data_IF_578232781291
#
_entry.id   IF_578232781291
#
_cell.length_a   1.000
_cell.length_b   1.000
_cell.length_c   1.000
_cell.angle_alpha   90.00
_cell.angle_beta   90.00
_cell.angle_gamma   90.00
#
_symmetry.space_group_name_H-M   'P 1'
#
loop_
_entity.id
_entity.type
_entity.pdbx_description
1 polymer ?
#
# COMPACT_ATOMS: atom_id res chain seq x y z
N UNK A 1 -10.58 -38.11 62.48
CA UNK A 1 -12.07 -37.24 63.13
C UNK A 1 -12.03 -35.67 62.74
N UNK A 2 -12.23 -34.76 62.62
CA UNK A 2 -12.31 -33.55 61.65
C UNK A 2 -11.27 -33.10 60.94
N UNK A 3 -11.42 -32.73 59.70
CA UNK A 3 -12.03 -31.90 58.94
C UNK A 3 -12.49 -30.43 58.99
N UNK A 4 -12.21 -29.50 58.07
CA UNK A 4 -12.30 -28.33 57.94
C UNK A 4 -11.61 -26.89 58.48
N UNK A 5 -11.36 -26.11 58.03
CA UNK A 5 -11.74 -25.01 57.37
C UNK A 5 -10.53 -23.80 56.89
N UNK A 6 -10.38 -24.13 55.40
CA UNK A 6 -10.91 -22.63 54.43
C UNK A 6 -9.93 -21.74 54.67
N UNK A 7 -8.50 -21.60 53.66
CA UNK A 7 -8.73 -20.53 52.54
C UNK A 7 -8.61 -19.64 52.92
N UNK A 8 -7.22 -18.62 53.00
CA UNK A 8 -6.92 -17.61 53.54
C UNK A 8 -5.91 -17.11 52.22
N UNK A 9 -7.26 -16.44 50.86
CA UNK A 9 -6.71 -15.47 50.24
C UNK A 9 -5.36 -15.49 49.74
N UNK A 10 -4.47 -15.77 48.60
CA UNK A 10 -3.64 -15.14 47.64
C UNK A 10 -4.84 -14.60 47.25
N UNK A 11 -4.55 -13.15 47.01
CA UNK A 11 -4.78 -12.12 46.28
C UNK A 11 -4.04 -11.53 45.75
N UNK A 12 -2.97 -12.52 44.85
CA UNK A 12 -2.36 -11.73 43.51
C UNK A 12 -3.48 -11.05 42.59
N UNK A 13 -3.10 -9.90 42.67
CA UNK A 13 -4.27 -9.18 41.24
C UNK A 13 -3.08 -9.25 40.47
N UNK A 14 -3.91 -10.47 39.53
CA UNK A 14 -3.74 -10.65 38.27
C UNK A 14 -4.21 -9.37 37.57
N UNK A 15 -4.13 -8.06 37.32
CA UNK A 15 -4.14 -7.28 36.79
C UNK A 15 -3.68 -7.49 34.99
N UNK A 16 -4.43 -8.11 35.00
CA UNK A 16 -4.55 -8.45 33.11
C UNK A 16 -4.30 -7.06 32.58
N UNK A 17 -3.03 -7.36 32.42
CA UNK A 17 -2.38 -6.25 31.21
C UNK A 17 -3.38 -6.46 29.75
N UNK A 18 -4.69 -5.96 30.00
CA UNK A 18 -4.98 -5.82 28.48
C UNK A 18 -4.29 -5.33 28.05
N UNK A 19 -3.15 -5.43 27.29
CA UNK A 19 -2.90 -4.40 26.44
C UNK A 19 -4.13 -4.16 25.46
N UNK A 20 -4.27 -3.00 25.43
CA UNK A 20 -5.46 -2.20 24.82
C UNK A 20 -5.09 -2.46 23.12
N UNK A 21 -5.67 -3.80 22.50
CA UNK A 21 -5.20 -3.13 20.83
C UNK A 21 -5.43 -1.83 20.29
N UNK A 22 -3.75 -1.43 20.42
CA UNK A 22 -4.20 -0.20 19.26
C UNK A 22 -5.15 -0.18 18.02
N UNK A 23 -5.57 0.57 17.70
CA UNK A 23 -6.24 0.50 16.68
C UNK A 23 -5.72 0.84 15.41
N UNK A 24 -5.91 0.45 14.42
CA UNK A 24 -5.47 0.56 13.21
C UNK A 24 -5.61 2.17 12.59
N UNK A 25 -6.52 2.71 12.73
CA UNK A 25 -6.20 3.85 12.64
C UNK A 25 -5.32 5.13 13.56
N UNK A 26 -4.88 4.53 14.39
CA UNK A 26 -3.88 4.86 15.59
C UNK A 26 -2.38 4.41 15.40
N UNK A 27 -2.37 2.96 14.65
CA UNK A 27 -1.19 2.71 14.69
C UNK A 27 -0.58 3.54 12.83
N UNK A 28 -1.56 4.00 12.26
CA UNK A 28 -1.31 4.54 10.79
C UNK A 28 -0.94 6.25 10.97
N UNK A 29 -1.46 6.87 12.17
CA UNK A 29 -0.80 7.71 12.49
C UNK A 29 0.55 7.60 12.86
N UNK A 30 0.98 6.70 13.77
CA UNK A 30 2.74 6.28 14.14
C UNK A 30 3.62 5.91 13.01
N UNK A 31 2.95 5.43 11.71
CA UNK A 31 4.01 5.52 10.52
C UNK A 31 4.83 6.52 10.21
N UNK A 32 6.01 6.64 10.23
CA UNK A 32 7.01 7.70 10.14
C UNK A 32 8.06 8.10 9.03
N UNK A 33 7.95 6.48 8.51
CA UNK A 33 8.71 6.56 7.37
C UNK A 33 7.99 6.19 5.96
N UNK A 34 8.65 6.64 5.19
CA UNK A 34 7.70 6.27 3.61
C UNK A 34 8.72 4.87 3.52
N UNK A 35 7.87 3.97 2.50
CA UNK A 35 8.08 2.79 1.91
C UNK A 35 9.41 2.89 1.32
N UNK A 36 9.66 4.15 0.82
CA UNK A 36 11.16 3.91 -0.15
C UNK A 36 12.21 4.67 -0.10
N UNK A 37 11.88 4.62 1.83
CA UNK A 37 13.22 4.79 2.70
C UNK A 37 13.58 3.85 3.03
N UNK A 38 12.65 2.74 3.15
CA UNK A 38 13.00 1.62 3.78
C UNK A 38 13.03 0.62 2.79
N UNK A 39 12.67 0.85 1.51
CA UNK A 39 12.57 -0.07 0.29
C UNK A 39 13.28 0.13 -0.80
N UNK A 40 14.80 0.05 -1.48
CA UNK A 40 14.73 0.65 -2.76
C UNK A 40 13.64 -0.14 -3.86
N UNK A 41 13.04 -0.16 -4.15
CA UNK A 41 12.24 -0.96 -5.52
C UNK A 41 12.47 0.52 -6.93
N UNK A 42 12.40 -0.48 -7.99
CA UNK A 42 12.62 0.21 -8.99
C UNK A 42 11.23 1.05 -9.64
N UNK A 43 11.19 2.16 -10.26
CA UNK A 43 10.09 2.26 -11.07
C UNK A 43 9.24 1.48 -11.46
N UNK A 44 8.00 1.59 -11.29
CA UNK A 44 6.68 0.01 -12.36
C UNK A 44 6.82 0.49 -13.51
N UNK A 45 7.00 1.43 -13.70
CA UNK A 45 6.68 2.77 -15.37
C UNK A 45 7.51 3.61 -15.69
N UNK A 46 7.58 4.04 -16.83
CA UNK A 46 8.28 4.84 -17.42
C UNK A 46 7.93 6.08 -16.43
N UNK A 47 9.34 6.74 -15.89
CA UNK A 47 8.98 8.05 -15.07
C UNK A 47 8.50 9.20 -15.93
N UNK A 48 9.11 9.24 -17.54
CA UNK A 48 8.46 10.15 -18.37
C UNK A 48 7.25 10.41 -19.10
N UNK A 49 6.69 9.04 -19.06
CA UNK A 49 5.61 9.06 -19.44
C UNK A 49 4.35 9.30 -18.05
N UNK A 50 4.61 8.98 -16.56
CA UNK A 50 4.40 8.76 -15.32
C UNK A 50 4.12 10.79 -15.73
N UNK A 51 5.07 11.62 -15.31
CA UNK A 51 5.75 12.96 -15.12
C UNK A 51 4.69 13.89 -16.22
N UNK A 52 4.65 13.21 -17.63
CA UNK A 52 3.52 13.88 -18.74
C UNK A 52 2.55 13.74 -18.34
N UNK A 53 1.82 12.47 -17.58
CA UNK A 53 0.53 12.47 -17.48
C UNK A 53 0.16 12.62 -16.16
N UNK A 54 1.03 13.50 -15.40
CA UNK A 54 0.34 14.21 -14.08
C UNK A 54 0.60 15.21 -14.00
N UNK A 55 1.50 15.88 -14.88
CA UNK A 55 1.58 17.40 -15.29
C UNK A 55 0.07 17.74 -16.33
N UNK A 56 -0.15 16.71 -17.10
CA UNK A 56 -1.26 16.54 -18.15
C UNK A 56 -2.67 16.87 -16.72
N UNK A 57 -2.84 16.33 -15.75
CA UNK A 57 -3.82 16.13 -15.07
C UNK A 57 -4.07 17.22 -13.91
N UNK A 58 -2.83 17.03 -13.55
CA UNK A 58 -2.63 18.96 -12.71
C UNK A 58 -2.93 19.77 -13.67
N UNK A 59 -2.53 19.95 -14.77
CA UNK A 59 -3.38 21.27 -15.79
C UNK A 59 -4.50 21.50 -16.40
N UNK A 60 -5.54 19.80 -16.07
CA UNK A 60 -6.87 19.96 -16.54
C UNK A 60 -7.80 20.30 -15.24
N UNK A 61 -7.46 20.76 -14.14
CA UNK A 61 -7.31 21.58 -12.72
C UNK A 61 -8.24 20.53 -12.48
N UNK A 62 -8.90 19.24 -12.26
CA UNK A 62 -10.36 18.55 -12.21
C UNK A 62 -9.94 18.36 -10.76
N UNK A 63 -9.42 18.09 -9.84
CA UNK A 63 -9.15 18.04 -8.40
C UNK A 63 -7.85 18.67 -7.99
N UNK A 64 -7.92 18.58 -6.42
CA UNK A 64 -6.17 18.97 -5.56
C UNK A 64 -5.42 18.33 -5.47
N UNK A 65 -4.14 18.37 -5.93
CA UNK A 65 -3.12 17.72 -5.68
C UNK A 65 -2.95 16.68 -4.22
N UNK A 66 -2.66 15.49 -4.30
CA UNK A 66 -2.88 14.66 -3.49
C UNK A 66 -4.08 14.90 -2.31
N UNK A 67 -5.20 14.71 -3.41
CA UNK A 67 -6.23 14.05 -3.24
C UNK A 67 -6.55 12.87 -3.45
N UNK A 68 -7.27 11.74 -3.11
CA UNK A 68 -7.26 10.40 -3.24
C UNK A 68 -8.27 10.97 -5.04
N UNK A 69 -8.82 11.64 -5.26
CA UNK A 69 -9.14 11.59 -6.65
C UNK A 69 -8.63 12.55 -7.57
N UNK A 70 -7.10 13.17 -6.64
CA UNK A 70 -6.45 13.36 -8.07
C UNK A 70 -6.07 11.96 -8.30
N UNK A 71 -5.31 11.23 -7.74
CA UNK A 71 -4.38 9.97 -7.60
C UNK A 71 -5.08 8.70 -8.37
N UNK A 72 -6.42 8.61 -8.76
CA UNK A 72 -7.14 8.48 -9.13
C UNK A 72 -7.09 8.73 -10.96
N UNK A 73 -7.24 10.14 -10.91
CA UNK A 73 -7.05 10.85 -12.24
C UNK A 73 -5.91 10.37 -12.71
N UNK A 74 -4.95 10.51 -12.01
CA UNK A 74 -3.61 9.96 -12.26
C UNK A 74 -3.34 8.57 -12.94
N UNK A 75 -3.86 7.94 -12.10
CA UNK A 75 -3.64 6.40 -12.36
C UNK A 75 -4.35 6.03 -13.39
N UNK A 76 -5.60 6.74 -13.41
CA UNK A 76 -6.52 6.09 -14.93
C UNK A 76 -5.84 6.72 -16.35
N UNK A 77 -5.34 7.86 -16.09
CA UNK A 77 -4.59 8.26 -17.45
C UNK A 77 -3.69 7.51 -17.29
N UNK A 78 -2.85 7.59 -16.43
CA UNK A 78 -1.63 6.54 -16.91
C UNK A 78 -1.83 5.37 -17.32
N UNK A 79 -2.83 4.27 -16.59
CA UNK A 79 -2.93 3.41 -17.78
C UNK A 79 -3.68 3.14 -19.26
N UNK A 80 -4.03 4.39 -18.74
CA UNK A 80 -4.34 4.93 -20.74
C UNK A 80 -3.59 4.71 -21.51
N UNK A 81 -2.82 5.94 -20.68
CA UNK A 81 -1.54 6.75 -21.45
C UNK A 81 -0.88 5.19 -22.13
N UNK A 82 -0.57 4.00 -21.22
CA UNK A 82 0.14 2.68 -21.82
C UNK A 82 -0.69 1.60 -22.10
N UNK A 83 -1.96 2.24 -22.61
CA UNK A 83 -2.95 1.28 -23.16
C UNK A 83 -3.04 0.02 -22.59
N UNK A 84 -3.05 0.08 -21.32
CA UNK A 84 -3.00 -1.28 -20.30
C UNK A 84 -4.97 -1.42 -19.90
N UNK A 85 -5.68 -0.89 -20.83
CA UNK A 85 -6.89 -0.46 -20.83
C UNK A 85 -7.38 -0.45 -22.06
N UNK A 86 -8.43 -1.65 -22.53
CA UNK A 86 -9.32 -1.83 -23.71
C UNK A 86 -10.74 -0.57 -23.95
N UNK A 87 -10.90 -0.64 -24.95
CA UNK A 87 -11.87 0.69 -25.35
C UNK A 87 -13.12 0.04 -24.34
N UNK A 88 -13.48 -1.34 -23.57
CA UNK A 88 -14.51 -1.76 -23.03
C UNK A 88 -14.32 -1.29 -21.02
N UNK A 89 -12.89 -0.62 -21.34
CA UNK A 89 -12.29 -0.73 -19.78
C UNK A 89 -11.87 -1.97 -19.29
N UNK A 90 -11.71 -3.03 -19.61
CA UNK A 90 -11.22 -3.77 -19.17
C UNK A 90 -9.49 -3.71 -19.36
N UNK A 91 -8.85 -4.25 -18.02
CA UNK A 91 -7.22 -4.77 -18.14
C UNK A 91 -6.53 -5.57 -18.94
N UNK A 92 -5.30 -5.07 -19.33
CA UNK A 92 -4.59 -6.36 -20.65
C UNK A 92 -3.64 -6.51 -19.62
N UNK A 93 -3.88 -7.40 -19.10
CA UNK A 93 -2.79 -8.45 -18.26
C UNK A 93 -1.81 -8.38 -19.16
N UNK A 94 -1.48 -8.94 -20.03
CA UNK A 94 -0.52 -9.69 -20.94
C UNK A 94 0.19 -7.64 -21.17
N UNK A 95 -0.14 -6.91 -21.88
CA UNK A 95 0.54 -5.61 -21.61
C UNK A 95 1.09 -4.58 -20.55
N UNK A 96 0.36 -5.36 -19.53
CA UNK A 96 1.14 -4.81 -18.26
C UNK A 96 1.96 -5.45 -18.55
N UNK A 97 2.38 -7.01 -17.70
CA UNK A 97 3.56 -7.73 -17.90
C UNK A 97 4.79 -7.67 -18.32
N UNK A 98 4.20 -7.29 -19.82
CA UNK A 98 5.02 -7.36 -21.02
C UNK A 98 5.76 -6.02 -20.49
N UNK A 99 5.19 -4.58 -20.24
CA UNK A 99 5.62 -3.16 -19.87
C UNK A 99 6.72 -3.51 -18.95
N UNK A 100 6.11 -4.23 -17.70
CA UNK A 100 7.32 -4.33 -16.34
C UNK A 100 8.47 -5.36 -16.80
N UNK A 101 7.79 -6.34 -17.58
CA UNK A 101 9.32 -7.01 -18.70
C UNK A 101 10.36 -6.43 -19.17
N UNK A 102 9.57 -5.06 -19.85
CA UNK A 102 10.56 -4.14 -20.71
C UNK A 102 11.22 -3.25 -19.55
N UNK A 103 10.53 -2.05 -19.21
CA UNK A 103 10.64 -1.51 -18.15
C UNK A 103 11.71 -2.18 -16.86
N UNK A 104 11.30 -2.65 -15.67
CA UNK A 104 12.28 -3.59 -14.97
C UNK A 104 13.51 -4.09 -15.42
N UNK A 105 14.95 -3.89 -14.90
CA UNK A 105 15.93 -4.56 -15.34
C UNK A 105 16.22 -5.87 -14.77
N UNK A 106 16.53 -5.28 -12.92
CA UNK A 106 16.96 -6.31 -11.91
C UNK A 106 15.93 -7.51 -12.20
N UNK A 107 16.44 -8.83 -12.20
CA UNK A 107 15.81 -9.98 -12.58
C UNK A 107 14.87 -10.38 -10.83
N UNK A 108 15.70 -10.15 -10.11
CA UNK A 108 14.72 -9.97 -8.57
C UNK A 108 13.39 -9.26 -8.63
N UNK A 109 13.49 -8.10 -8.66
CA UNK A 109 12.50 -7.42 -8.38
C UNK A 109 11.87 -7.50 -9.91
N UNK A 110 11.70 -7.80 -11.17
CA UNK A 110 10.99 -7.92 -12.39
C UNK A 110 10.33 -9.12 -11.98
N UNK A 111 10.81 -10.76 -11.02
CA UNK A 111 10.19 -12.01 -10.66
C UNK A 111 9.05 -11.91 -9.32
N UNK A 112 9.33 -10.63 -8.78
CA UNK A 112 8.75 -10.22 -7.47
C UNK A 112 7.83 -9.00 -8.11
N UNK A 113 7.72 -8.44 -9.05
CA UNK A 113 6.54 -7.63 -9.62
C UNK A 113 5.26 -8.76 -10.56
N UNK A 114 6.37 -9.62 -10.99
CA UNK A 114 5.78 -10.13 -12.42
C UNK A 114 4.15 -11.62 -11.49
N UNK A 115 4.91 -11.47 -10.08
CA UNK A 115 4.28 -12.63 -9.46
C UNK A 115 3.09 -11.93 -8.72
N UNK A 116 3.51 -10.60 -8.17
CA UNK A 116 2.24 -9.87 -8.05
C UNK A 116 1.10 -9.17 -8.53
N UNK A 117 1.12 -8.79 -9.81
CA UNK A 117 0.17 -8.69 -10.73
C UNK A 117 -0.37 -9.04 -10.80
N UNK A 118 -0.83 -10.31 -10.85
CA UNK A 118 -1.82 -11.39 -11.22
C UNK A 118 -3.05 -11.32 -10.19
N UNK A 119 -2.50 -11.16 -8.82
CA UNK A 119 -2.96 -10.92 -7.59
C UNK A 119 -3.55 -10.18 -7.54
N UNK A 120 -2.69 -8.64 -7.75
CA UNK A 120 -3.35 -7.30 -7.73
C UNK A 120 -4.27 -7.19 -8.85
N UNK A 121 -4.53 -7.84 -10.16
CA UNK A 121 -5.47 -7.14 -10.98
C UNK A 121 -6.72 -8.04 -10.82
N UNK A 122 -7.09 -9.36 -9.78
CA UNK A 122 -7.88 -10.31 -9.82
C UNK A 122 -8.49 -9.80 -8.38
N UNK A 123 -7.90 -9.43 -7.85
CA UNK A 123 -8.66 -9.14 -5.60
C UNK A 123 -8.77 -7.76 -6.33
N UNK A 124 -8.24 -6.30 -6.80
CA UNK A 124 -8.82 -5.33 -6.38
C UNK A 124 -10.22 -5.06 -7.30
N UNK A 125 -10.33 -5.64 -7.96
CA UNK A 125 -11.95 -5.54 -8.69
C UNK A 125 -13.11 -5.85 -7.99
N UNK A 126 -12.99 -6.61 -7.07
CA UNK A 126 -13.80 -7.11 -5.88
C UNK A 126 -13.91 -6.21 -4.76
N UNK A 127 -12.68 -5.42 -4.19
CA UNK A 127 -13.15 -4.24 -3.60
C UNK A 127 -13.18 -2.71 -3.74
N UNK A 128 -12.87 -2.63 -4.96
CA UNK A 128 -13.27 -1.50 -5.63
C UNK A 128 -14.08 -0.77 -6.00
N UNK A 129 -15.51 -1.17 -5.24
CA UNK A 129 -16.69 -0.87 -5.09
C UNK A 129 -16.97 -0.31 -4.44
N UNK A 130 -16.35 -1.10 -3.23
CA UNK A 130 -16.30 -0.34 -1.75
C UNK A 130 -16.00 0.83 -1.45
N UNK A 131 -14.27 0.72 -2.23
CA UNK A 131 -13.32 1.83 -2.30
C UNK A 131 -14.03 3.27 -2.80
N UNK A 132 -14.72 2.79 -3.80
CA UNK A 132 -15.28 3.89 -4.59
C UNK A 132 -16.43 4.82 -3.76
N UNK A 133 -17.07 3.82 -2.93
CA UNK A 133 -18.40 4.25 -2.35
C UNK A 133 -17.26 5.14 -0.85
N UNK A 134 -16.79 4.56 -0.33
CA UNK A 134 -15.82 4.82 1.13
C UNK A 134 -15.51 6.45 0.75
N UNK A 135 -14.81 6.21 -0.43
CA UNK A 135 -13.81 7.93 -0.70
C UNK A 135 -14.75 8.52 -1.20
N UNK A 136 -15.92 7.91 -2.21
CA UNK A 136 -17.21 9.18 -2.80
C UNK A 136 -17.03 9.70 -3.60
N UNK A 137 -16.07 9.04 -4.48
CA UNK A 137 -15.70 8.90 -5.96
C UNK A 137 -16.65 8.63 -6.89
N UNK A 138 -16.89 9.23 -8.12
CA UNK A 138 -18.41 8.58 -8.79
C UNK A 138 -17.41 8.25 -9.54
N UNK A 139 -17.87 6.96 -9.82
CA UNK A 139 -16.81 5.94 -11.27
C UNK A 139 -17.36 6.68 -12.38
N UNK A 140 -18.24 7.37 -12.86
CA UNK A 140 -18.32 8.44 -14.17
C UNK A 140 -17.48 9.34 -14.42
N UNK A 141 -16.70 9.54 -13.15
CA UNK A 141 -15.36 10.87 -13.05
C UNK A 141 -14.19 9.65 -13.25
N UNK A 142 -13.79 8.73 -11.98
CA UNK A 142 -12.69 8.25 -11.74
C UNK A 142 -13.06 6.91 -11.78
N UNK A 143 -12.88 5.62 -12.27
CA UNK A 143 -12.30 4.40 -11.33
C UNK A 143 -11.61 4.10 -10.41
N UNK A 144 -11.40 4.04 -9.54
CA UNK A 144 -10.60 3.64 -8.14
C UNK A 144 -9.77 2.67 -8.36
N UNK A 145 -10.53 1.35 -9.10
CA UNK A 145 -9.51 0.23 -9.58
C UNK A 145 -8.27 0.37 -10.02
N UNK A 146 -8.26 1.92 -10.51
CA UNK A 146 -6.65 1.81 -11.61
C UNK A 146 -5.63 2.08 -10.15
N UNK A 147 -6.19 3.28 -9.28
CA UNK A 147 -5.69 3.58 -8.35
C UNK A 147 -5.25 2.61 -7.02
N UNK A 148 -6.38 1.56 -6.88
CA UNK A 148 -5.80 0.70 -5.90
C UNK A 148 -5.05 -0.69 -6.27
N UNK A 149 -5.08 -0.31 -7.65
CA UNK A 149 -3.64 -1.53 -8.38
C UNK A 149 -2.68 -0.85 -8.13
N UNK A 150 -2.17 -0.03 -8.29
CA UNK A 150 -1.09 0.74 -7.81
C UNK A 150 -0.99 0.38 -6.82
N UNK A 151 -1.78 0.99 -5.82
CA UNK A 151 -1.10 0.72 -4.62
C UNK A 151 -0.85 -1.20 -3.96
N UNK A 152 -1.87 -1.73 -4.42
CA UNK A 152 -1.16 -3.01 -4.63
C UNK A 152 -0.02 -3.46 -5.06
N UNK A 153 0.08 -3.11 -5.79
CA UNK A 153 1.78 -3.32 -6.56
C UNK A 153 2.28 -2.40 -5.41
N UNK A 154 2.66 -1.88 -5.14
CA UNK A 154 3.40 -0.62 -4.73
C UNK A 154 3.73 -1.46 -3.13
N UNK A 155 2.63 -1.91 -2.42
CA UNK A 155 2.49 -2.78 -1.13
C UNK A 155 3.16 -3.89 -1.22
N UNK A 156 2.96 -4.83 -2.08
CA UNK A 156 3.45 -6.21 -2.65
C UNK A 156 5.11 -6.29 -2.93
N UNK A 157 5.63 -5.06 -3.42
CA UNK A 157 6.99 -4.64 -4.20
C UNK A 157 7.67 -4.30 -2.31
N UNK A 158 6.84 -3.31 -1.73
CA UNK A 158 7.69 -3.17 -0.13
C UNK A 158 7.29 -4.74 0.60
N UNK A 159 6.32 -4.93 0.63
CA UNK A 159 6.42 -6.68 1.39
C UNK A 159 6.90 -7.59 1.23
N UNK A 160 7.95 -7.83 -0.35
CA UNK A 160 8.39 -8.80 -0.63
C UNK A 160 10.31 -7.80 -0.79
N UNK A 161 10.41 -7.00 -0.41
CA UNK A 161 11.85 -6.17 -0.46
C UNK A 161 13.02 -7.16 -0.32
N UNK A 162 14.00 -7.58 -1.56
CA UNK A 162 14.91 -8.12 -1.22
C UNK A 162 15.58 -7.86 -0.01
N UNK A 163 16.16 -8.78 0.76
CA UNK A 163 17.43 -8.07 1.75
C UNK A 163 18.38 -7.28 0.93
N UNK A 164 18.90 -7.11 0.06
CA UNK A 164 19.74 -6.22 -0.77
C UNK A 164 19.30 -5.64 -1.31
N UNK A 165 18.14 -4.83 -0.81
CA UNK A 165 17.36 -3.43 -1.59
C UNK A 165 16.58 -3.20 -0.20
N UNK A 166 16.76 -3.89 1.21
CA UNK A 166 16.22 -3.27 2.29
C UNK A 166 17.31 -2.44 3.04
N UNK A 167 16.46 -1.35 3.96
CA UNK A 167 17.14 -0.05 4.23
C UNK A 167 18.52 -0.62 5.32
N UNK A 168 17.99 -1.66 5.94
CA UNK A 168 19.42 -2.42 6.98
C UNK A 168 20.56 -2.91 5.78
N UNK A 169 20.74 -2.81 4.62
CA UNK A 169 21.43 -2.94 4.15
C UNK A 169 22.66 -1.72 3.47
N UNK A 170 21.91 -0.99 3.49
CA UNK A 170 22.55 0.23 3.10
C UNK A 170 23.16 1.63 4.25
N UNK A 171 24.59 2.44 3.39
CA UNK A 171 24.81 2.49 4.34
C UNK A 171 24.52 3.63 5.82
N UNK A 172 23.69 4.14 4.87
CA UNK A 172 23.03 4.98 6.08
C UNK A 172 21.80 5.01 7.40
N UNK A 173 21.72 3.56 7.07
CA UNK A 173 20.57 3.03 8.57
C UNK A 173 20.89 3.49 9.39
N UNK A 174 19.91 4.17 10.59
CA UNK A 174 20.66 4.20 11.62
C UNK A 174 19.16 2.92 12.49
N UNK A 175 19.20 2.70 13.88
CA UNK A 175 18.25 1.72 14.12
C UNK A 175 17.10 2.06 14.42
N UNK A 176 16.96 3.54 14.61
CA UNK A 176 15.44 4.43 14.53
C UNK A 176 14.73 3.81 13.39
N UNK A 177 15.52 4.32 12.30
CA UNK A 177 14.71 4.48 10.77
C UNK A 177 14.50 2.78 10.62
N UNK A 178 15.38 2.13 10.77
CA UNK A 178 15.45 0.23 10.34
C UNK A 178 14.13 -0.46 11.63
N UNK A 179 14.05 0.28 12.71
CA UNK A 179 12.93 -0.46 13.47
C UNK A 179 11.16 0.60 12.83
N UNK A 180 11.20 1.76 12.37
CA UNK A 180 10.45 2.32 11.90
C UNK A 180 9.70 1.33 10.23
N UNK A 181 10.66 1.06 9.73
CA UNK A 181 10.92 0.19 8.96
C UNK A 181 9.75 -0.94 8.65
N UNK A 182 10.49 -1.85 9.88
CA UNK A 182 9.63 -2.94 10.24
C UNK A 182 8.07 -2.77 11.06
N UNK A 183 7.77 -1.51 11.38
CA UNK A 183 6.58 -1.17 12.13
C UNK A 183 5.48 -0.96 10.70
N UNK A 184 6.45 -0.42 9.45
CA UNK A 184 5.86 0.08 8.44
C UNK A 184 4.93 -1.27 8.07
N UNK A 185 6.25 -2.25 7.61
CA UNK A 185 5.77 -3.80 7.22
C UNK A 185 4.92 -4.39 8.23
N UNK A 186 4.92 -3.89 9.92
CA UNK A 186 3.70 -5.08 10.57
C UNK A 186 2.51 -3.98 10.75
N UNK A 187 2.21 -2.60 10.32
CA UNK A 187 0.96 -2.20 9.83
C UNK A 187 0.46 -2.44 9.28
N UNK A 188 0.90 -2.71 7.87
CA UNK A 188 0.16 -3.57 6.41
C UNK A 188 0.19 -4.47 6.39
N UNK A 189 0.35 -5.41 6.88
CA UNK A 189 -0.18 -6.77 7.35
C UNK A 189 -1.29 -7.36 8.32
N UNK A 190 -1.29 -6.50 9.45
CA UNK A 190 -2.36 -6.13 9.97
C UNK A 190 -3.46 -5.47 9.84
N UNK A 191 -3.01 -4.72 8.78
CA UNK A 191 -4.54 -3.52 9.19
C UNK A 191 -4.42 -3.19 7.41
N UNK A 192 -4.34 -3.47 6.59
CA UNK A 192 -4.47 -3.58 4.94
C UNK A 192 -6.09 -3.68 4.78
N UNK A 193 -6.41 -4.58 5.70
CA UNK A 193 -8.44 -4.50 5.40
C UNK A 193 -8.98 -3.44 6.15
N UNK A 194 -8.44 -2.82 6.92
CA UNK A 194 -8.98 -1.30 7.33
C UNK A 194 -8.59 0.12 6.76
N UNK A 195 -9.75 0.32 5.50
CA UNK A 195 -9.73 1.25 4.76
C UNK A 195 -9.17 2.02 4.98
N UNK A 196 -9.99 2.83 5.95
CA UNK A 196 -9.62 4.48 6.62
C UNK A 196 -8.21 4.25 7.51
N UNK A 197 -7.84 3.35 8.12
CA UNK A 197 -6.43 3.29 8.37
C UNK A 197 -5.43 3.23 7.58
N UNK A 198 -6.00 2.40 6.53
CA UNK A 198 -4.76 2.22 5.39
C UNK A 198 -5.17 3.74 4.25
N UNK A 199 -6.09 4.26 4.41
CA UNK A 199 -5.98 5.93 3.85
C UNK A 199 -5.26 6.55 4.71
N UNK A 200 -5.10 6.78 5.74
CA UNK A 200 -4.06 7.81 6.16
C UNK A 200 -2.98 6.92 6.42
N UNK A 201 -2.61 6.00 6.69
CA UNK A 201 -0.85 5.26 5.54
C UNK A 201 -0.69 5.43 4.58
N UNK A 202 -1.37 5.88 3.44
CA UNK A 202 -1.12 6.03 2.00
C UNK A 202 -0.64 7.70 1.89
N UNK A 203 -1.80 8.31 3.01
CA UNK A 203 -1.18 9.62 3.09
C UNK A 203 -0.10 10.32 3.39
N UNK A 204 0.41 9.41 4.74
CA UNK A 204 1.41 9.63 5.07
C UNK A 204 2.48 9.37 4.21
N UNK A 205 2.25 8.87 2.80
CA UNK A 205 3.75 7.96 1.74
C UNK A 205 3.54 9.22 0.79
N UNK A 206 2.96 10.45 0.82
CA UNK A 206 2.96 11.13 -0.05
C UNK A 206 4.00 12.17 -0.51
N UNK A 207 5.04 12.47 0.69
CA UNK A 207 6.02 13.53 1.26
C UNK A 207 7.32 13.11 0.72
#
# INVERSE_FOLDING_TARGET
MNLLIKILTFHIFMYGIVSAEISCADRAKKVSVNMTDCCQYPDLFDMKIFNETYEKVLAEGKAVPATPLFDCLVEQALFKSLKFIDDKGNLDAAKINQTISEVIKDPVWKSTILNAMPKCLSEVPKIADKYQTDLKISKNVCDVKFDIIADCVDITAFMNCPESSWIKSLPKANETVAAACENTKSFIKDCYSDIKAFEIFLENQKD
#
